data_IF_702226344767
#
_entry.id   IF_702226344767
#
_cell.length_a   1.000
_cell.length_b   1.000
_cell.length_c   1.000
_cell.angle_alpha   90.00
_cell.angle_beta   90.00
_cell.angle_gamma   90.00
#
_symmetry.space_group_name_H-M   'P 1'
#
loop_
_entity.id
_entity.type
_entity.pdbx_description
1 polymer ?
#
# COMPACT_ATOMS: atom_id res chain seq x y z
N UNK A 1 -28.51 22.93 3.43
CA UNK A 1 -29.08 23.29 2.19
C UNK A 1 -29.99 21.93 1.30
N UNK A 2 -29.03 21.16 1.03
CA UNK A 2 -29.45 20.32 0.22
C UNK A 2 -30.44 18.86 0.57
N UNK A 3 -31.20 19.01 1.62
CA UNK A 3 -32.47 18.89 2.27
C UNK A 3 -34.04 19.33 2.14
N UNK A 4 -33.71 20.51 1.51
CA UNK A 4 -34.59 21.36 1.18
C UNK A 4 -34.95 21.57 -0.72
N UNK A 5 -34.42 20.50 -1.65
CA UNK A 5 -33.93 20.44 -2.64
C UNK A 5 -33.67 19.50 -3.53
N UNK A 6 -33.63 18.49 -4.35
CA UNK A 6 -33.56 17.20 -5.17
C UNK A 6 -32.44 17.70 -6.21
N UNK A 7 -32.22 19.00 -6.58
CA UNK A 7 -31.52 19.48 -7.49
C UNK A 7 -29.99 20.05 -6.97
N UNK A 8 -28.82 20.01 -8.13
CA UNK A 8 -27.57 20.17 -7.73
C UNK A 8 -27.37 21.36 -6.70
N UNK A 9 -26.90 21.30 -5.49
CA UNK A 9 -26.54 22.41 -4.75
C UNK A 9 -24.81 22.79 -5.39
N UNK A 10 -24.60 24.19 -5.51
CA UNK A 10 -23.44 24.77 -6.30
C UNK A 10 -23.48 25.21 -4.36
N UNK A 11 -21.85 25.13 -4.09
CA UNK A 11 -21.62 26.16 -3.02
C UNK A 11 -19.64 25.73 -2.79
N UNK A 12 -19.00 26.48 -1.81
CA UNK A 12 -17.74 26.94 -2.45
C UNK A 12 -17.89 26.51 0.00
N UNK A 13 -17.76 25.41 0.16
CA UNK A 13 -17.36 25.22 1.56
C UNK A 13 -15.90 26.06 1.93
N UNK A 14 -16.13 26.98 2.99
CA UNK A 14 -14.70 27.27 3.74
C UNK A 14 -13.94 26.55 4.42
N UNK A 15 -12.74 26.53 4.24
CA UNK A 15 -11.88 25.96 5.07
C UNK A 15 -12.13 25.85 6.67
N UNK A 16 -12.37 24.39 6.67
CA UNK A 16 -12.88 23.81 8.02
C UNK A 16 -11.96 22.56 7.82
N UNK A 17 -12.63 21.96 9.38
CA UNK A 17 -11.73 21.07 10.03
C UNK A 17 -12.25 19.93 9.03
N UNK A 18 -11.61 18.99 9.11
CA UNK A 18 -11.93 17.81 7.75
C UNK A 18 -13.36 16.63 8.99
N UNK A 19 -12.77 16.90 10.46
CA UNK A 19 -13.86 16.55 11.15
C UNK A 19 -15.05 16.82 11.13
N UNK A 20 -15.18 18.46 10.48
CA UNK A 20 -16.76 18.68 10.59
C UNK A 20 -17.20 18.24 9.33
N UNK A 21 -16.58 18.08 8.19
CA UNK A 21 -17.36 17.59 7.33
C UNK A 21 -17.66 16.29 6.74
N UNK A 22 -17.44 15.52 8.07
CA UNK A 22 -17.60 14.25 7.80
C UNK A 22 -17.46 13.48 8.85
N UNK A 23 -17.81 14.22 10.59
CA UNK A 23 -18.01 13.76 11.52
C UNK A 23 -19.90 13.34 12.28
N UNK A 24 -19.77 14.37 13.05
CA UNK A 24 -20.91 13.60 13.52
C UNK A 24 -22.11 14.56 13.19
N UNK A 25 -22.13 15.89 12.55
CA UNK A 25 -23.08 16.67 11.65
C UNK A 25 -22.46 16.52 10.44
N UNK A 26 -22.29 15.67 9.48
CA UNK A 26 -21.32 15.56 7.81
C UNK A 26 -21.94 16.81 6.88
N UNK A 27 -21.04 17.14 6.41
CA UNK A 27 -21.90 17.70 4.97
C UNK A 27 -22.50 16.46 4.38
N UNK A 28 -23.65 17.03 4.04
CA UNK A 28 -25.04 16.12 3.08
C UNK A 28 -24.70 15.76 1.70
N UNK A 29 -25.17 15.02 1.02
CA UNK A 29 -25.07 14.89 0.04
C UNK A 29 -26.51 13.85 -0.96
N UNK A 30 -27.21 14.00 0.04
CA UNK A 30 -28.67 13.04 -0.10
C UNK A 30 -28.64 12.90 -1.95
N UNK A 31 -28.58 12.89 -2.41
CA UNK A 31 -28.96 13.01 -4.04
C UNK A 31 -27.64 12.07 -4.60
N UNK A 32 -26.23 12.61 -3.86
CA UNK A 32 -25.46 12.00 -4.68
C UNK A 32 -24.67 13.00 -6.13
N UNK A 33 -25.55 14.37 -6.04
CA UNK A 33 -25.47 15.35 -7.43
C UNK A 33 -24.66 16.65 -6.86
N UNK A 34 -24.53 16.73 -5.40
CA UNK A 34 -23.82 18.36 -5.35
C UNK A 34 -22.42 18.48 -5.76
N UNK A 35 -22.50 19.87 -6.24
CA UNK A 35 -21.04 20.08 -6.79
C UNK A 35 -20.53 21.60 -5.54
N UNK A 36 -19.88 20.43 -4.64
CA UNK A 36 -19.34 21.55 -3.44
C UNK A 36 -17.70 21.84 -3.82
N UNK A 37 -16.78 22.87 -4.17
CA UNK A 37 -15.81 22.89 -3.96
C UNK A 37 -15.39 23.32 -2.82
N UNK A 38 -14.23 22.15 -2.21
CA UNK A 38 -13.91 21.63 -1.39
C UNK A 38 -12.26 22.15 -1.22
N UNK A 39 -11.59 23.27 -0.28
CA UNK A 39 -10.56 22.82 -0.16
C UNK A 39 -9.88 22.60 1.39
N UNK A 40 -9.02 20.90 1.36
CA UNK A 40 -8.71 20.98 2.78
C UNK A 40 -7.85 21.80 3.67
N UNK A 41 -8.18 22.23 4.97
CA UNK A 41 -7.43 23.40 5.62
C UNK A 41 -5.67 22.69 5.67
N UNK A 42 -4.98 23.54 6.70
CA UNK A 42 -3.64 23.66 6.54
C UNK A 42 -3.36 22.70 8.09
N UNK A 43 -4.66 22.76 8.76
CA UNK A 43 -4.68 22.02 9.92
C UNK A 43 -5.51 20.62 10.25
N UNK A 44 -5.60 20.54 8.82
CA UNK A 44 -5.94 18.81 8.60
C UNK A 44 -4.32 18.67 7.98
N UNK A 45 -3.11 18.78 7.85
CA UNK A 45 -2.31 17.93 7.44
C UNK A 45 -2.01 16.50 7.48
N UNK A 46 -2.77 16.24 8.86
CA UNK A 46 -2.61 14.58 9.08
C UNK A 46 -3.82 13.87 9.00
N UNK A 47 -4.35 13.22 8.13
CA UNK A 47 -5.44 12.83 8.08
C UNK A 47 -5.54 11.26 7.48
N UNK A 48 -7.21 10.74 7.68
CA UNK A 48 -6.91 9.66 7.59
C UNK A 48 -7.39 9.32 5.90
N UNK A 49 -7.31 8.01 5.42
CA UNK A 49 -7.92 7.67 4.33
C UNK A 49 -9.04 7.84 3.87
N UNK A 50 -10.03 7.23 4.89
CA UNK A 50 -10.93 6.51 5.34
C UNK A 50 -12.27 8.07 5.45
N UNK A 51 -11.65 9.14 5.64
CA UNK A 51 -12.19 10.31 5.97
C UNK A 51 -12.36 11.23 4.38
N UNK A 52 -11.21 11.06 4.04
CA UNK A 52 -10.93 11.60 2.49
C UNK A 52 -11.79 10.84 1.38
N UNK A 53 -12.10 9.35 1.80
CA UNK A 53 -12.99 8.96 0.95
C UNK A 53 -14.34 9.19 1.15
N UNK A 54 -14.69 9.07 2.94
CA UNK A 54 -16.23 9.73 2.42
C UNK A 54 -16.68 10.82 2.45
N UNK A 55 -15.55 11.99 2.21
CA UNK A 55 -15.57 13.61 1.59
C UNK A 55 -15.93 13.47 0.28
N UNK A 56 -15.09 12.73 -0.51
CA UNK A 56 -15.18 12.15 -1.77
C UNK A 56 -16.67 12.06 -2.89
N UNK A 57 -17.32 11.06 -1.49
CA UNK A 57 -18.78 11.03 -2.33
C UNK A 57 -19.81 11.85 -1.64
N UNK A 58 -19.36 13.10 -1.31
CA UNK A 58 -20.10 13.92 -1.03
C UNK A 58 -19.92 15.42 -1.42
N UNK A 59 -19.33 14.95 -2.93
CA UNK A 59 -19.56 16.31 -3.88
C UNK A 59 -18.64 15.50 -5.51
N UNK A 60 -19.44 16.46 -6.44
CA UNK A 60 -18.81 15.63 -7.49
C UNK A 60 -17.69 16.79 -8.20
N UNK A 61 -17.09 17.38 -7.51
CA UNK A 61 -16.41 18.43 -7.52
C UNK A 61 -14.78 18.37 -7.01
N UNK A 62 -13.71 17.94 -7.90
CA UNK A 62 -12.45 17.53 -7.06
C UNK A 62 -12.27 18.40 -5.90
N UNK A 63 -11.82 17.46 -4.98
CA UNK A 63 -11.55 18.16 -3.62
C UNK A 63 -9.71 18.41 -3.67
N UNK A 64 -9.44 19.60 -3.67
CA UNK A 64 -8.06 20.44 -2.98
C UNK A 64 -7.73 19.75 -1.69
N UNK A 65 -6.41 18.73 -2.00
CA UNK A 65 -5.89 17.94 -0.99
C UNK A 65 -4.57 18.44 -0.85
N UNK A 66 -4.28 19.39 -1.35
CA UNK A 66 -2.84 20.25 -1.18
C UNK A 66 -2.02 20.28 -0.44
N UNK A 67 -2.79 20.30 0.76
CA UNK A 67 -2.15 20.87 2.53
C UNK A 67 -2.18 19.40 2.92
N UNK A 68 -2.42 18.36 2.45
CA UNK A 68 -2.07 17.05 3.34
C UNK A 68 -1.08 16.40 3.16
N UNK A 69 -0.33 16.80 4.10
CA UNK A 69 1.28 16.17 3.71
C UNK A 69 1.36 14.75 4.22
N UNK A 70 0.54 14.14 5.28
CA UNK A 70 0.46 12.61 5.82
C UNK A 70 -0.75 12.00 5.70
N UNK A 71 -0.89 10.79 5.64
CA UNK A 71 -2.15 9.51 5.68
C UNK A 71 -1.32 8.75 6.53
N UNK A 72 -2.52 8.58 8.06
CA UNK A 72 -2.18 7.80 9.00
C UNK A 72 -3.54 6.77 9.58
N UNK A 73 -3.57 6.37 10.27
CA UNK A 73 -4.53 5.28 10.85
C UNK A 73 -5.40 4.94 9.62
N UNK A 74 -4.91 4.32 8.38
CA UNK A 74 -5.66 3.98 7.32
C UNK A 74 -5.30 2.23 6.80
N UNK A 75 -6.07 2.22 6.59
CA UNK A 75 -5.90 0.48 5.60
C UNK A 75 -5.24 0.63 4.59
N UNK A 76 -4.49 -0.02 3.89
CA UNK A 76 -4.18 -0.29 2.50
C UNK A 76 -5.28 -0.44 1.81
N UNK A 77 -6.29 -0.99 1.86
CA UNK A 77 -7.85 -1.05 1.00
C UNK A 77 -8.02 0.75 0.65
N UNK A 78 -8.16 1.27 2.10
CA UNK A 78 -8.45 2.66 1.82
C UNK A 78 -8.13 3.75 1.17
N UNK A 79 -6.39 3.45 1.35
CA UNK A 79 -5.61 3.96 0.72
C UNK A 79 -5.56 3.91 -0.71
N UNK A 80 -5.97 2.76 -1.04
CA UNK A 80 -5.77 2.11 -2.32
C UNK A 80 -7.07 2.66 -3.16
N UNK A 81 -8.04 2.65 -2.39
CA UNK A 81 -9.48 4.10 -2.54
C UNK A 81 -9.80 5.10 -3.11
N UNK A 82 -8.76 5.87 -2.40
CA UNK A 82 -7.95 6.93 -2.37
C UNK A 82 -7.72 7.30 -3.92
N UNK A 83 -6.18 6.61 -3.81
CA UNK A 83 -5.18 6.91 -4.84
C UNK A 83 -6.22 6.64 -6.01
N UNK A 84 -6.68 5.62 -6.35
CA UNK A 84 -7.61 5.44 -7.35
C UNK A 84 -9.06 6.29 -7.89
N UNK A 85 -9.17 7.04 -6.95
CA UNK A 85 -10.11 8.20 -7.13
C UNK A 85 -9.58 9.56 -7.98
N UNK A 86 -10.42 9.89 -8.80
CA UNK A 86 -10.34 11.24 -9.43
C UNK A 86 -10.95 12.61 -8.92
N UNK A 87 -11.31 12.09 -7.58
CA UNK A 87 -12.11 12.85 -6.84
C UNK A 87 -11.05 14.09 -5.95
N UNK A 88 -9.57 13.60 -6.31
CA UNK A 88 -8.81 14.58 -5.70
C UNK A 88 -8.03 15.37 -6.48
N UNK A 89 -7.86 16.34 -6.11
CA UNK A 89 -5.78 16.81 -6.76
C UNK A 89 -5.01 17.45 -5.32
N UNK A 90 -3.78 17.39 -5.83
CA UNK A 90 -2.81 17.65 -4.69
C UNK A 90 -2.58 15.95 -3.60
N UNK A 91 -2.53 15.37 -4.05
CA UNK A 91 -2.30 14.17 -3.63
C UNK A 91 -0.77 13.53 -4.46
N UNK A 92 -0.01 12.90 -3.85
CA UNK A 92 0.92 11.81 -4.70
C UNK A 92 2.41 12.28 -3.96
N UNK A 93 2.32 12.95 -3.27
CA UNK A 93 3.89 13.11 -2.15
C UNK A 93 3.49 12.80 -0.54
N UNK A 94 2.51 12.38 -0.48
CA UNK A 94 2.48 12.68 1.17
C UNK A 94 3.35 11.33 2.18
N UNK A 95 3.14 11.44 3.04
CA UNK A 95 4.06 10.56 4.04
C UNK A 95 2.88 9.29 4.48
N UNK A 96 2.83 7.91 3.98
CA UNK A 96 1.64 7.36 4.39
C UNK A 96 2.17 6.27 5.18
N UNK A 97 1.32 5.88 6.55
CA UNK A 97 1.35 4.77 7.42
C UNK A 97 0.59 3.70 7.02
N UNK A 98 0.53 3.09 6.61
CA UNK A 98 -0.76 1.98 6.54
C UNK A 98 -0.90 1.12 8.07
N UNK A 99 -2.29 0.84 8.47
CA UNK A 99 -2.56 0.52 10.10
C UNK A 99 -2.33 -1.31 9.50
N UNK A 100 -2.21 -2.09 8.64
CA UNK A 100 -2.17 -2.94 8.52
C UNK A 100 -0.74 -4.05 9.55
N UNK A 101 -1.99 -4.66 9.81
CA UNK A 101 -0.80 -6.10 10.49
C UNK A 101 -0.80 -7.02 10.75
N UNK A 102 -1.86 -7.55 9.50
CA UNK A 102 -2.01 -9.03 9.05
C UNK A 102 -0.71 -9.48 7.43
N UNK A 103 -1.15 -10.00 6.59
CA UNK A 103 -0.36 -10.33 5.33
C UNK A 103 -1.18 -9.44 4.54
N UNK A 104 -0.25 -8.74 3.30
CA UNK A 104 -0.86 -7.87 2.77
C UNK A 104 0.34 -8.43 1.49
N UNK A 105 -0.76 -7.90 0.02
CA UNK A 105 -0.14 -8.00 -1.29
C UNK A 105 1.02 -7.20 -1.17
N UNK A 106 1.73 -7.34 -1.83
CA UNK A 106 3.38 -6.76 -2.62
C UNK A 106 2.64 -5.60 -4.01
N UNK A 107 1.52 -6.73 -4.94
CA UNK A 107 1.34 -5.71 -5.48
C UNK A 107 0.24 -4.44 -5.38
N UNK A 108 -0.15 -4.47 -4.57
CA UNK A 108 -1.26 -3.08 -3.66
C UNK A 108 -0.42 -2.39 -3.51
N UNK A 109 1.19 -2.54 -2.80
CA UNK A 109 1.94 -1.98 -2.40
C UNK A 109 2.61 -0.88 -3.01
N UNK A 110 3.11 -1.44 -4.01
CA UNK A 110 3.82 -1.24 -5.58
C UNK A 110 2.44 -0.70 -6.20
N UNK A 111 1.13 -0.53 -6.44
CA UNK A 111 0.40 0.18 -6.76
C UNK A 111 -0.01 1.31 -5.98
N UNK A 112 -0.20 1.55 -4.95
CA UNK A 112 0.20 2.69 -3.59
C UNK A 112 1.28 3.58 -3.91
N UNK A 113 2.31 3.18 -4.23
CA UNK A 113 3.59 3.77 -4.13
C UNK A 113 4.15 4.06 -5.30
N UNK A 114 3.01 3.66 -6.71
CA UNK A 114 3.77 4.35 -7.91
C UNK A 114 2.61 5.21 -7.79
N UNK A 115 1.31 5.24 -7.62
CA UNK A 115 0.11 6.67 -7.15
C UNK A 115 1.12 7.69 -6.20
N UNK A 116 1.33 7.27 -5.22
CA UNK A 116 2.57 8.16 -4.19
C UNK A 116 3.65 8.42 -4.56
N UNK A 117 4.10 8.62 -5.95
CA UNK A 117 5.62 8.66 -6.21
C UNK A 117 6.14 9.94 -6.06
N UNK A 118 6.04 10.73 -5.37
CA UNK A 118 6.94 11.79 -4.75
C UNK A 118 6.79 11.05 -3.02
N UNK A 119 6.43 10.52 -2.10
CA UNK A 119 5.94 10.38 -1.17
C UNK A 119 6.47 9.02 -0.59
N UNK A 120 6.20 8.82 1.04
CA UNK A 120 6.88 7.64 1.47
C UNK A 120 5.45 6.90 1.70
N UNK A 121 5.97 5.18 1.66
CA UNK A 121 4.56 4.35 2.49
C UNK A 121 5.29 3.49 3.30
N UNK A 122 4.71 3.50 4.55
CA UNK A 122 5.30 2.77 5.60
C UNK A 122 4.62 1.63 5.74
N UNK A 123 4.89 0.07 5.79
CA UNK A 123 3.78 -1.11 5.99
C UNK A 123 4.40 -1.97 7.12
N UNK A 124 5.53 -1.59 7.73
CA UNK A 124 6.45 -1.76 8.75
C UNK A 124 5.22 -2.32 10.09
N UNK A 125 4.23 -2.38 10.06
CA UNK A 125 3.07 -3.05 10.81
C UNK A 125 2.65 -4.48 10.51
N UNK A 126 3.01 -4.36 8.88
CA UNK A 126 2.55 -6.18 8.23
C UNK A 126 3.23 -7.09 8.88
N UNK A 127 2.91 -7.85 9.14
CA UNK A 127 3.19 -9.29 9.78
C UNK A 127 3.70 -10.36 8.71
N UNK A 128 3.34 -10.42 7.28
CA UNK A 128 3.84 -11.34 6.19
C UNK A 128 2.88 -10.04 4.76
N UNK A 129 4.41 -10.17 3.64
CA UNK A 129 3.82 -10.11 3.06
C UNK A 129 3.91 -10.64 1.59
N UNK A 130 2.65 -10.94 0.77
CA UNK A 130 2.50 -11.95 -0.24
C UNK A 130 3.02 -11.54 -1.68
N UNK A 131 3.10 -12.71 -2.56
CA UNK A 131 3.04 -12.10 -3.72
C UNK A 131 4.57 -13.10 -4.60
N UNK A 132 4.12 -12.95 -6.40
CA UNK A 132 5.42 -13.54 -7.20
C UNK A 132 6.48 -12.59 -6.28
N UNK A 133 7.58 -13.73 -6.70
CA UNK A 133 8.67 -13.21 -6.07
C UNK A 133 9.21 -11.50 -7.15
N UNK A 134 9.15 -11.60 -7.92
CA UNK A 134 9.18 -10.43 -8.67
C UNK A 134 8.24 -9.62 -7.90
N UNK A 135 7.13 -9.42 -7.70
CA UNK A 135 5.93 -8.66 -7.30
C UNK A 135 6.73 -8.25 -5.46
N UNK A 136 7.44 -8.93 -5.22
CA UNK A 136 7.69 -9.05 -4.03
C UNK A 136 9.11 -7.61 -4.18
N UNK A 137 10.06 -8.32 -4.86
CA UNK A 137 11.24 -7.60 -5.26
C UNK A 137 11.21 -6.25 -5.55
N UNK A 138 10.41 -6.26 -6.45
CA UNK A 138 9.95 -5.05 -7.01
C UNK A 138 8.94 -3.68 -6.29
N UNK A 139 7.89 -4.27 -4.88
CA UNK A 139 7.33 -3.61 -4.18
C UNK A 139 8.70 -2.83 -3.35
N UNK A 140 9.66 -3.34 -3.03
CA UNK A 140 10.83 -2.84 -2.17
C UNK A 140 11.87 -1.84 -3.02
N UNK A 141 12.00 -2.09 -4.34
CA UNK A 141 13.27 -1.68 -5.18
C UNK A 141 13.58 -0.25 -5.28
N UNK A 142 12.70 0.82 -4.71
CA UNK A 142 13.36 2.20 -5.18
C UNK A 142 13.22 2.82 -3.64
N UNK A 143 12.91 1.74 -2.63
CA UNK A 143 13.33 2.66 -1.08
C UNK A 143 12.11 3.18 -0.67
N UNK A 144 11.11 3.93 -1.43
CA UNK A 144 9.78 4.77 -0.61
C UNK A 144 8.99 3.91 -0.15
N UNK A 145 9.57 2.70 0.20
CA UNK A 145 8.14 1.81 0.97
C UNK A 145 9.16 1.32 2.24
N UNK A 146 8.65 1.26 3.48
CA UNK A 146 9.40 1.09 4.44
C UNK A 146 8.81 -0.35 4.91
N UNK A 147 8.84 -1.30 5.69
CA UNK A 147 8.49 -3.02 6.09
C UNK A 147 9.23 -2.85 7.23
N UNK A 148 9.43 -3.90 8.09
CA UNK A 148 9.71 -3.99 9.09
C UNK A 148 10.86 -5.22 8.84
N UNK A 149 12.36 -4.96 9.29
CA UNK A 149 13.11 -5.74 9.31
C UNK A 149 13.32 -7.19 9.24
N UNK A 150 11.80 -7.82 10.04
CA UNK A 150 12.01 -9.19 9.92
C UNK A 150 10.32 -9.79 9.25
N UNK A 151 9.91 -8.76 9.00
CA UNK A 151 8.68 -9.07 8.18
C UNK A 151 8.76 -10.61 7.43
N UNK A 152 8.28 -11.28 7.48
CA UNK A 152 7.63 -12.66 6.83
C UNK A 152 7.31 -12.14 4.87
N UNK A 153 8.21 -13.14 4.83
CA UNK A 153 7.64 -13.42 2.73
C UNK A 153 7.53 -14.94 2.94
N UNK A 154 6.20 -14.36 1.50
CA UNK A 154 5.35 -16.01 1.32
C UNK A 154 5.31 -15.52 -0.09
N UNK A 155 5.97 -16.55 -1.05
CA UNK A 155 6.38 -16.29 -2.57
C UNK A 155 4.82 -17.29 -3.18
N UNK A 156 4.11 -16.80 -3.73
CA UNK A 156 3.29 -17.15 -4.83
C UNK A 156 4.07 -18.25 -6.05
N UNK A 157 3.85 -19.16 -5.95
CA UNK A 157 4.33 -20.12 -7.64
C UNK A 157 5.99 -20.31 -7.11
N UNK A 158 6.54 -20.46 -8.26
CA UNK A 158 7.88 -20.62 -8.39
C UNK A 158 8.89 -19.47 -8.34
N UNK A 159 9.99 -19.24 -7.24
CA UNK A 159 11.44 -18.08 -7.57
C UNK A 159 12.35 -19.13 -8.22
N UNK A 160 13.34 -18.25 -8.80
CA UNK A 160 14.67 -18.71 -9.73
C UNK A 160 15.48 -18.48 -8.10
N UNK A 161 16.31 -19.11 -8.35
CA UNK A 161 17.54 -19.37 -6.79
C UNK A 161 18.28 -18.03 -7.05
N UNK A 162 18.46 -16.69 -8.08
CA UNK A 162 18.39 -15.51 -7.83
C UNK A 162 17.29 -14.70 -7.24
N UNK A 163 15.95 -15.01 -7.84
CA UNK A 163 15.06 -14.29 -6.90
C UNK A 163 15.30 -14.51 -5.44
N UNK A 164 15.27 -15.67 -5.50
CA UNK A 164 15.08 -16.08 -3.51
C UNK A 164 16.67 -15.26 -3.06
N UNK A 165 17.47 -15.47 -3.38
CA UNK A 165 18.81 -14.76 -2.94
C UNK A 165 17.97 -12.90 -2.72
N UNK A 166 17.88 -12.52 -3.87
CA UNK A 166 17.34 -10.93 -3.90
C UNK A 166 15.90 -11.28 -2.16
N UNK A 167 15.30 -11.43 -2.48
CA UNK A 167 13.96 -11.67 -1.35
C UNK A 167 14.93 -12.12 0.29
N UNK A 168 15.63 -13.12 0.11
CA UNK A 168 16.94 -13.11 1.11
C UNK A 168 17.57 -12.05 1.92
N UNK A 169 17.64 -10.94 1.07
CA UNK A 169 18.54 -10.20 1.02
C UNK A 169 17.77 -9.20 2.07
N UNK A 170 15.88 -8.88 1.57
CA UNK A 170 14.99 -8.00 2.31
C UNK A 170 14.87 -8.09 3.37
N UNK A 171 14.43 -9.39 4.13
CA UNK A 171 14.64 -9.47 5.36
C UNK A 171 15.40 -10.24 6.03
N UNK A 172 15.48 -10.07 7.29
CA UNK A 172 15.47 -11.33 8.59
C UNK A 172 14.75 -12.01 9.10
N UNK A 173 13.27 -11.77 8.36
CA UNK A 173 12.06 -13.29 8.51
C UNK A 173 12.20 -14.61 7.99
N UNK A 174 11.11 -14.97 7.83
CA UNK A 174 10.85 -16.05 7.60
C UNK A 174 11.03 -16.22 5.72
N UNK A 175 11.55 -16.51 4.80
CA UNK A 175 11.13 -16.63 3.67
C UNK A 175 10.28 -18.02 2.96
N UNK A 176 9.27 -17.62 2.22
CA UNK A 176 8.42 -19.46 1.89
C UNK A 176 8.78 -19.03 0.61
N UNK A 177 9.26 -19.98 -0.10
CA UNK A 177 9.05 -20.05 -1.88
C UNK A 177 9.53 -21.34 -1.87
N UNK A 178 8.76 -22.09 -3.36
CA UNK A 178 9.24 -22.88 -3.89
C UNK A 178 10.29 -22.28 -4.90
N UNK A 179 11.28 -23.10 -5.33
CA UNK A 179 12.36 -23.05 -6.10
C UNK A 179 11.91 -24.06 -7.33
N UNK A 180 12.04 -23.23 -8.63
CA UNK A 180 12.43 -23.68 -9.84
C UNK A 180 13.47 -24.79 -9.75
N UNK A 181 13.57 -26.06 -10.53
CA UNK A 181 14.62 -26.70 -10.82
C UNK A 181 15.97 -26.12 -10.77
N UNK A 182 16.36 -26.59 -9.86
CA UNK A 182 17.77 -25.90 -9.93
C UNK A 182 18.90 -27.21 -9.72
N UNK A 183 20.07 -27.08 -9.56
CA UNK A 183 20.89 -27.86 -9.65
C UNK A 183 21.55 -27.73 -8.00
N UNK A 184 21.53 -29.00 -7.61
CA UNK A 184 22.61 -29.11 -6.07
C UNK A 184 23.53 -28.35 -5.72
N UNK A 185 24.35 -28.34 -7.02
CA UNK A 185 25.87 -27.60 -6.82
C UNK A 185 25.54 -26.00 -6.92
N UNK A 186 24.02 -25.52 -7.43
CA UNK A 186 24.32 -24.39 -7.38
C UNK A 186 23.65 -23.67 -6.26
N UNK A 187 22.88 -24.61 -5.53
CA UNK A 187 21.98 -24.12 -4.34
C UNK A 187 23.63 -23.89 -2.75
N UNK A 188 24.44 -24.89 -3.50
CA UNK A 188 25.37 -25.36 -2.24
C UNK A 188 27.16 -24.20 -2.69
N UNK A 189 26.59 -23.96 -4.15
CA UNK A 189 27.88 -23.29 -4.62
C UNK A 189 28.36 -21.99 -3.93
N UNK A 190 29.42 -20.72 -3.65
CA UNK A 190 29.70 -19.48 -3.79
C UNK A 190 28.72 -18.71 -3.84
N UNK A 191 27.36 -18.48 -4.91
CA UNK A 191 26.57 -17.82 -5.07
C UNK A 191 25.11 -18.51 -4.78
N UNK A 192 25.20 -19.91 -3.98
CA UNK A 192 23.82 -20.27 -3.20
C UNK A 192 23.32 -19.43 -2.24
N UNK A 193 22.47 -20.40 -1.52
CA UNK A 193 21.44 -19.61 -0.46
C UNK A 193 22.38 -19.76 1.13
N UNK A 194 22.88 -18.32 1.05
CA UNK A 194 23.14 -18.11 2.91
C UNK A 194 22.25 -17.48 3.41
N UNK A 195 22.16 -18.36 4.42
CA UNK A 195 21.25 -18.50 5.09
C UNK A 195 22.21 -16.73 5.99
N UNK A 196 21.62 -15.62 5.68
CA UNK A 196 21.85 -14.74 6.73
C UNK A 196 20.85 -13.91 7.91
N UNK A 197 21.34 -14.91 9.31
CA UNK A 197 20.39 -14.81 10.24
C UNK A 197 19.94 -15.90 10.81
N UNK A 198 20.32 -17.76 10.66
CA UNK A 198 19.68 -18.48 11.35
C UNK A 198 17.86 -18.93 11.60
N UNK A 199 17.38 -18.06 10.70
CA UNK A 199 15.83 -18.12 10.31
C UNK A 199 15.16 -18.30 9.11
N UNK A 200 15.60 -18.89 8.08
CA UNK A 200 14.67 -19.19 6.93
C UNK A 200 14.52 -20.67 7.33
N UNK A 201 13.56 -20.26 8.05
CA UNK A 201 12.37 -21.89 7.71
C UNK A 201 12.02 -22.22 6.55
N UNK A 202 12.14 -23.01 5.88
CA UNK A 202 11.66 -23.67 4.62
C UNK A 202 11.80 -23.03 3.15
N UNK A 203 12.93 -23.35 2.69
CA UNK A 203 12.89 -23.31 1.12
C UNK A 203 12.71 -24.71 0.77
N UNK A 204 10.98 -24.95 0.38
CA UNK A 204 10.12 -26.03 0.26
C UNK A 204 10.93 -26.73 -1.36
N UNK A 205 11.32 -27.57 -1.64
CA UNK A 205 11.81 -28.44 -2.99
C UNK A 205 10.58 -29.22 -3.70
N UNK A 206 10.25 -28.66 -4.71
CA UNK A 206 9.00 -29.57 -5.22
C UNK A 206 9.75 -30.47 -6.33
N UNK A 207 11.43 -30.45 -7.04
CA UNK A 207 11.41 -31.54 -7.29
C UNK A 207 13.56 -31.37 -7.47
N UNK A 208 13.83 -32.08 -7.37
CA UNK A 208 15.31 -32.41 -6.99
C UNK A 208 15.43 -33.74 -8.28
N UNK A 209 15.85 -33.15 -9.28
CA UNK A 209 16.01 -34.85 -10.37
C UNK A 209 17.54 -35.20 -10.45
N UNK A 210 18.05 -35.74 -9.80
CA UNK A 210 18.89 -36.75 -10.02
C UNK A 210 19.66 -36.96 -11.02
N UNK A 211 21.00 -36.21 -11.74
CA UNK A 211 21.31 -37.01 -12.99
C UNK A 211 21.04 -38.11 -12.88
N UNK A 212 20.35 -38.79 -14.10
CA UNK A 212 20.93 -40.19 -14.87
C UNK A 212 22.33 -40.40 -15.36
N UNK A 213 22.80 -40.74 -14.23
CA UNK A 213 24.27 -41.69 -15.01
C UNK A 213 23.98 -42.62 -16.05
#
# INVERSE_FOLDING_TARGET
LDGLTTGVVTATIAATDLSDLVGSSPLLDANGNNAFTITIGTDDATVAAADLNTLDGLTTVAINAGNVTTITSSSLADINTLYASSGFSGLGDQDITASDSGSIAASTITTIATANSNGTLNVSGAATITGTAAEIIAAFADGTVTEASNVALTVSGTATLAQAIDLNALTTGVVTATLADTSVSDLLGDSGLTETGGTNASVSYTHLTLPTT
#
